data_IF_563548332689
#
_entry.id   IF_563548332689
#
_cell.length_a   1.000
_cell.length_b   1.000
_cell.length_c   1.000
_cell.angle_alpha   90.00
_cell.angle_beta   90.00
_cell.angle_gamma   90.00
#
_symmetry.space_group_name_H-M   'P 1'
#
loop_
_entity.id
_entity.type
_entity.pdbx_description
1 polymer ?
#
# COMPACT_ATOMS: atom_id res chain seq x y z
N UNK A 1 -0.61 9.91 11.93
CA UNK A 1 -1.47 9.35 11.22
C UNK A 1 -1.44 7.82 11.85
N UNK A 2 -2.88 7.55 11.90
CA UNK A 2 -2.98 5.59 12.18
C UNK A 2 -3.01 4.80 11.00
N UNK A 3 -2.00 3.97 11.05
CA UNK A 3 -1.55 3.29 10.42
C UNK A 3 -2.87 1.91 10.00
N UNK A 4 -3.61 2.16 10.97
CA UNK A 4 -4.63 0.82 11.09
C UNK A 4 -5.60 1.81 10.24
N UNK A 5 -6.25 2.52 9.90
CA UNK A 5 -7.04 3.53 9.42
C UNK A 5 -6.27 3.20 7.84
N UNK A 6 -5.13 3.37 7.79
CA UNK A 6 -4.70 3.40 6.46
C UNK A 6 -4.77 2.34 5.56
N UNK A 7 -4.84 1.03 6.60
CA UNK A 7 -4.63 -0.16 5.92
C UNK A 7 -6.22 -0.10 5.71
N UNK A 8 -6.81 0.03 6.45
CA UNK A 8 -8.76 -0.49 6.41
C UNK A 8 -8.85 0.31 4.96
N UNK A 9 -8.57 1.83 4.95
CA UNK A 9 -8.92 2.85 3.90
C UNK A 9 -8.06 2.13 2.64
N UNK A 10 -7.12 1.34 2.38
CA UNK A 10 -6.43 0.61 1.26
C UNK A 10 -7.24 -0.82 0.83
N UNK A 11 -7.53 -1.45 2.37
CA UNK A 11 -8.22 -2.96 1.83
C UNK A 11 -9.44 -2.38 1.61
N UNK A 12 -10.15 -1.10 1.99
CA UNK A 12 -11.62 -1.23 1.19
C UNK A 12 -11.25 -0.87 -0.28
N UNK A 13 -10.56 -0.02 -0.53
CA UNK A 13 -10.50 0.48 -1.76
C UNK A 13 -9.99 -0.93 -2.88
N UNK A 14 -9.25 -1.49 -2.33
CA UNK A 14 -8.76 -2.39 -3.41
C UNK A 14 -9.41 -3.30 -3.44
N UNK A 15 -10.52 -3.82 -2.14
CA UNK A 15 -11.61 -4.78 -2.93
C UNK A 15 -12.57 -4.14 -3.54
N UNK A 16 -12.85 -3.36 -3.47
CA UNK A 16 -13.74 -2.09 -4.10
C UNK A 16 -13.44 -1.76 -5.99
N UNK A 17 -12.16 -2.09 -6.59
CA UNK A 17 -11.36 -2.37 -7.35
C UNK A 17 -11.68 -3.33 -7.67
N UNK A 18 -11.34 -4.46 -7.14
CA UNK A 18 -11.71 -5.74 -7.38
C UNK A 18 -12.80 -6.34 -8.08
N UNK A 19 -13.97 -5.83 -7.37
CA UNK A 19 -15.46 -5.87 -7.56
C UNK A 19 -15.62 -4.89 -8.60
N UNK A 20 -14.72 -3.84 -9.35
CA UNK A 20 -15.15 -3.45 -10.29
C UNK A 20 -16.23 -2.17 -9.79
N UNK A 21 -16.15 -1.47 -8.62
CA UNK A 21 -16.96 -0.41 -8.11
C UNK A 21 -16.32 0.67 -8.62
N UNK A 22 -15.21 0.78 -8.44
CA UNK A 22 -14.07 2.02 -9.07
C UNK A 22 -12.91 1.61 -9.88
N UNK A 23 -12.30 2.97 -10.36
CA UNK A 23 -11.44 2.89 -11.23
C UNK A 23 -10.07 2.52 -10.46
N UNK A 24 -9.10 1.93 -11.60
CA UNK A 24 -7.73 2.13 -11.25
C UNK A 24 -7.24 3.23 -10.40
N UNK A 25 -7.59 4.07 -10.89
CA UNK A 25 -6.80 5.64 -10.41
C UNK A 25 -7.49 6.25 -9.25
N UNK A 26 -8.92 6.16 -9.18
CA UNK A 26 -9.38 5.91 -7.87
C UNK A 26 -9.24 5.26 -6.99
N UNK A 27 -8.48 3.83 -6.84
CA UNK A 27 -8.29 2.74 -6.04
C UNK A 27 -6.74 3.10 -5.74
N UNK A 28 -5.82 3.80 -6.85
CA UNK A 28 -4.61 4.18 -6.24
C UNK A 28 -4.00 5.15 -5.70
N UNK A 29 -5.40 6.53 -6.23
CA UNK A 29 -5.14 7.26 -4.92
C UNK A 29 -5.13 7.20 -3.36
N UNK A 30 -6.23 6.13 -3.14
CA UNK A 30 -6.48 5.84 -1.45
C UNK A 30 -5.59 5.29 -1.16
N UNK A 31 -4.96 3.69 -2.02
CA UNK A 31 -3.95 3.28 -1.33
C UNK A 31 -2.40 3.55 -1.48
N UNK A 32 -2.33 4.31 -2.45
CA UNK A 32 -0.56 4.85 -2.86
C UNK A 32 -0.43 5.42 -1.05
N UNK A 33 -0.99 6.75 -0.21
CA UNK A 33 -0.68 6.98 0.97
C UNK A 33 -0.17 5.67 1.64
N UNK A 34 -0.65 4.71 1.72
CA UNK A 34 -0.83 3.27 2.99
C UNK A 34 0.59 2.71 2.34
N UNK A 35 0.87 2.56 0.84
CA UNK A 35 2.43 2.04 0.42
C UNK A 35 3.39 2.96 0.85
N UNK A 36 3.00 4.56 0.54
CA UNK A 36 4.08 5.29 0.98
C UNK A 36 4.23 5.27 2.19
N UNK A 37 3.90 4.73 3.07
CA UNK A 37 3.94 4.83 4.23
C UNK A 37 4.68 3.60 4.74
N UNK A 38 4.10 2.32 4.60
CA UNK A 38 4.61 0.82 4.49
C UNK A 38 6.14 0.93 4.33
N UNK A 39 6.32 1.65 2.74
CA UNK A 39 7.39 1.34 1.69
C UNK A 39 8.65 2.15 2.78
N UNK A 40 8.42 3.48 3.31
CA UNK A 40 9.11 4.66 4.06
C UNK A 40 9.41 3.78 5.36
N UNK A 41 8.66 3.24 6.03
CA UNK A 41 9.34 2.34 7.63
C UNK A 41 10.12 1.33 7.18
N UNK A 42 9.90 0.49 6.06
CA UNK A 42 10.44 -0.64 5.43
C UNK A 42 12.12 -0.31 5.09
N UNK A 43 12.35 1.14 4.33
CA UNK A 43 13.54 1.23 4.03
C UNK A 43 13.97 1.94 5.35
N UNK A 44 13.49 2.22 6.30
CA UNK A 44 13.74 3.01 7.67
C UNK A 44 14.39 1.73 8.42
N UNK A 45 14.12 0.64 8.19
CA UNK A 45 14.50 -0.74 9.02
C UNK A 45 15.62 -1.71 8.52
N UNK A 46 15.57 -1.44 6.69
CA UNK A 46 16.56 -1.84 6.10
C UNK A 46 17.96 -1.26 6.22
N UNK A 47 17.79 -0.47 6.55
CA UNK A 47 18.82 1.17 6.54
C UNK A 47 19.33 0.76 8.15
N UNK A 48 18.87 0.73 8.82
CA UNK A 48 18.98 0.75 10.03
C UNK A 48 19.97 -1.04 10.26
N UNK A 49 19.25 -1.90 9.91
CA UNK A 49 19.91 -3.28 10.02
C UNK A 49 20.62 -3.58 8.79
N UNK A 50 20.81 -2.78 7.69
CA UNK A 50 22.01 -2.88 6.33
C UNK A 50 21.55 -3.68 5.64
N UNK A 51 20.28 -4.01 5.64
CA UNK A 51 19.45 -5.28 4.93
C UNK A 51 19.02 -3.75 3.22
N UNK A 52 18.58 -4.96 2.09
CA UNK A 52 18.39 -4.64 1.35
C UNK A 52 16.92 -4.28 1.48
N UNK A 53 15.97 -3.55 1.22
CA UNK A 53 14.54 -3.12 1.08
C UNK A 53 14.05 -3.87 -0.11
N UNK A 54 12.78 -3.77 0.03
CA UNK A 54 11.96 -4.05 -1.58
C UNK A 54 11.06 -3.31 -1.07
N UNK A 55 10.55 -2.54 -2.07
CA UNK A 55 9.37 -1.53 -2.29
C UNK A 55 8.48 -2.29 -3.05
N UNK A 56 7.42 -2.10 -1.79
CA UNK A 56 5.85 -2.84 -2.58
C UNK A 56 5.47 -1.65 -3.65
N UNK A 57 4.97 -2.27 -4.46
CA UNK A 57 4.12 -1.64 -5.93
C UNK A 57 3.02 -1.73 -5.77
N UNK A 58 1.87 -0.59 -6.08
CA UNK A 58 0.76 -0.94 -6.54
C UNK A 58 0.15 -2.34 -7.18
N UNK A 59 0.97 -2.69 -8.29
CA UNK A 59 0.90 -3.60 -8.85
C UNK A 59 0.92 -4.93 -7.82
N UNK A 60 2.33 -4.83 -6.84
CA UNK A 60 2.39 -6.40 -6.40
C UNK A 60 0.96 -5.88 -5.37
N UNK A 61 0.48 -5.08 -4.78
CA UNK A 61 -0.26 -5.13 -3.83
C UNK A 61 -1.73 -5.97 -3.95
N UNK A 62 -2.29 -5.39 -5.30
CA UNK A 62 -3.15 -6.04 -5.66
C UNK A 62 -3.29 -7.35 -6.33
N UNK A 63 -1.78 -7.78 -6.69
CA UNK A 63 -1.78 -9.51 -6.67
C UNK A 63 -1.53 -10.25 -5.46
N UNK A 64 -1.13 -9.39 -4.48
CA UNK A 64 -1.25 -10.10 -3.21
C UNK A 64 -2.52 -10.42 -1.93
N UNK A 65 -2.93 -9.39 -2.63
CA UNK A 65 -4.60 -9.68 -1.92
C UNK A 65 -5.71 -10.60 -2.30
#
# INVERSE_FOLDING_TARGET
>A
MDVDKLKTVADTYCDLYRLGKISREEAKEHIMPYLDYVNKKSKELANKYNQKHKEITFSYYLRAK
#
